data_IF_496735821630
#
_entry.id   IF_496735821630
#
_cell.length_a   1.000
_cell.length_b   1.000
_cell.length_c   1.000
_cell.angle_alpha   90.00
_cell.angle_beta   90.00
_cell.angle_gamma   90.00
#
_symmetry.space_group_name_H-M   'P 1'
#
loop_
_entity.id
_entity.type
_entity.pdbx_description
1 polymer ?
#
# COMPACT_ATOMS: atom_id res chain seq x y z
N UNK A 1 -17.41 -0.05 27.74
CA UNK A 1 -17.30 1.06 26.45
C UNK A 1 -15.82 1.24 26.71
N UNK A 2 -15.51 0.44 24.87
CA UNK A 2 -14.26 0.48 24.44
C UNK A 2 -14.17 0.57 23.08
N UNK A 3 -15.17 0.79 21.97
CA UNK A 3 -15.71 0.66 21.15
C UNK A 3 -15.10 2.25 19.92
N UNK A 4 -15.05 2.77 21.08
CA UNK A 4 -14.92 4.51 20.44
C UNK A 4 -13.26 4.52 19.98
N UNK A 5 -12.68 4.03 20.21
CA UNK A 5 -11.25 4.43 20.12
C UNK A 5 -10.95 3.27 19.06
N UNK A 6 -10.60 2.18 19.15
CA UNK A 6 -10.43 1.34 18.08
C UNK A 6 -10.75 1.97 16.89
N UNK A 7 -12.17 2.20 16.58
CA UNK A 7 -12.81 2.87 15.11
C UNK A 7 -12.40 4.49 14.88
N UNK A 8 -11.95 4.99 15.95
CA UNK A 8 -11.34 6.18 15.56
C UNK A 8 -9.71 6.12 15.11
N UNK A 9 -8.96 4.79 15.91
CA UNK A 9 -7.86 4.53 15.26
C UNK A 9 -7.79 4.02 13.48
N UNK A 10 -8.75 2.82 13.28
CA UNK A 10 -9.27 2.46 12.24
C UNK A 10 -9.51 3.55 11.45
N UNK A 11 -10.31 4.62 11.71
CA UNK A 11 -10.58 5.88 10.63
C UNK A 11 -9.61 6.83 10.36
N UNK A 12 -8.37 6.74 11.55
CA UNK A 12 -6.98 7.52 11.02
C UNK A 12 -6.41 7.04 9.67
N UNK A 13 -6.07 5.67 10.31
CA UNK A 13 -5.45 4.63 9.12
C UNK A 13 -6.01 4.79 7.84
N UNK A 14 -7.38 4.38 7.71
CA UNK A 14 -8.13 4.40 6.60
C UNK A 14 -7.73 5.74 5.83
N UNK A 15 -7.73 6.87 6.43
CA UNK A 15 -7.84 7.95 5.85
C UNK A 15 -6.39 8.43 5.35
N UNK A 16 -5.83 8.05 5.87
CA UNK A 16 -4.14 8.56 5.95
C UNK A 16 -3.37 7.38 4.64
N UNK A 17 -4.01 5.96 4.63
CA UNK A 17 -4.16 5.35 3.30
C UNK A 17 -4.76 5.91 2.25
N UNK A 18 -5.73 5.83 2.21
CA UNK A 18 -6.42 7.02 1.16
C UNK A 18 -6.12 8.15 0.37
N UNK A 19 -5.68 9.48 1.79
CA UNK A 19 -5.15 10.62 0.90
C UNK A 19 -3.90 10.70 1.02
N UNK A 20 -3.11 9.69 1.30
CA UNK A 20 -1.66 10.10 1.04
C UNK A 20 -0.81 8.21 0.79
N UNK A 21 -1.18 7.83 1.16
CA UNK A 21 -0.38 6.33 0.36
C UNK A 21 -0.98 5.79 -0.88
N UNK A 22 -2.11 5.86 -1.33
CA UNK A 22 -2.90 4.91 -2.45
C UNK A 22 -1.86 5.88 -3.51
N UNK A 23 -2.61 7.56 -3.35
CA UNK A 23 -2.18 8.26 -4.90
C UNK A 23 -0.99 8.00 -5.31
N UNK A 24 0.02 7.90 -4.07
CA UNK A 24 1.49 7.80 -4.34
C UNK A 24 1.73 6.21 -5.28
N UNK A 25 1.01 4.96 -4.36
CA UNK A 25 1.34 4.41 -4.84
C UNK A 25 0.86 3.83 -6.60
N UNK A 26 0.09 4.63 -6.83
CA UNK A 26 -1.30 4.61 -8.29
C UNK A 26 -0.02 5.75 -9.13
N UNK A 27 0.66 6.57 -8.81
CA UNK A 27 1.52 6.95 -9.37
C UNK A 27 2.71 6.23 -9.97
N UNK A 28 3.43 5.54 -8.72
CA UNK A 28 4.46 4.74 -8.72
C UNK A 28 4.06 3.84 -9.86
N UNK A 29 2.83 3.07 -9.94
CA UNK A 29 2.41 1.56 -10.76
C UNK A 29 2.25 2.59 -12.29
N UNK A 30 1.74 3.46 -12.51
CA UNK A 30 1.87 4.66 -13.71
C UNK A 30 3.09 4.62 -14.35
N UNK A 31 3.74 4.58 -13.59
CA UNK A 31 5.39 5.02 -14.13
C UNK A 31 5.87 3.57 -14.43
N UNK A 32 5.94 2.76 -13.65
CA UNK A 32 6.75 1.80 -13.72
C UNK A 32 5.51 0.73 -15.11
N UNK A 33 4.15 0.62 -15.09
CA UNK A 33 3.73 0.05 -16.89
C UNK A 33 4.15 0.70 -17.61
N UNK A 34 4.78 2.28 -17.86
CA UNK A 34 5.38 2.70 -18.64
C UNK A 34 6.59 2.75 -19.18
N UNK A 35 7.47 1.36 -18.08
CA UNK A 35 8.56 0.83 -18.51
C UNK A 35 9.63 2.02 -17.61
N UNK A 36 9.27 2.39 -16.69
CA UNK A 36 10.37 3.11 -16.24
C UNK A 36 10.57 1.99 -15.15
N UNK A 37 11.56 2.52 -14.54
CA UNK A 37 12.76 1.76 -13.27
C UNK A 37 12.00 2.18 -11.92
N UNK A 38 11.95 1.75 -10.63
CA UNK A 38 11.59 1.95 -9.32
C UNK A 38 13.14 3.15 -9.17
N UNK A 39 12.83 4.30 -8.74
CA UNK A 39 13.76 5.25 -7.93
C UNK A 39 14.29 4.53 -6.49
N UNK A 40 15.24 4.68 -5.83
CA UNK A 40 15.38 4.18 -4.62
C UNK A 40 14.69 4.84 -3.62
N UNK A 41 13.95 6.24 -3.29
CA UNK A 41 13.42 6.64 -2.97
C UNK A 41 12.07 5.88 -3.29
N UNK A 42 11.36 5.34 -4.09
CA UNK A 42 10.18 4.75 -4.12
C UNK A 42 10.58 3.45 -3.78
N UNK A 43 11.64 2.74 -3.82
CA UNK A 43 11.67 1.05 -2.92
C UNK A 43 11.98 1.63 -1.69
N UNK A 44 12.69 2.37 -1.01
CA UNK A 44 12.44 2.89 0.30
C UNK A 44 10.45 3.55 0.80
N UNK A 45 10.12 4.20 -0.13
CA UNK A 45 8.35 4.55 0.46
C UNK A 45 8.03 3.13 0.26
N UNK A 46 8.56 2.36 -0.72
CA UNK A 46 7.44 1.00 -0.59
C UNK A 46 7.17 0.18 0.41
N UNK A 47 8.90 0.16 0.79
CA UNK A 47 9.19 -0.82 2.03
C UNK A 47 8.33 -0.27 3.22
N UNK A 48 8.63 0.54 3.52
CA UNK A 48 7.78 1.54 4.81
C UNK A 48 6.71 1.44 5.10
N UNK A 49 6.00 1.73 3.42
CA UNK A 49 4.77 1.07 3.42
C UNK A 49 4.21 0.03 3.29
N UNK A 50 4.41 -1.43 3.21
CA UNK A 50 4.33 -2.37 3.48
C UNK A 50 4.68 -2.53 5.22
N UNK A 51 5.33 -1.92 6.03
CA UNK A 51 6.23 -2.16 6.88
C UNK A 51 4.52 -1.66 7.88
N UNK A 52 4.03 -0.56 7.75
CA UNK A 52 3.20 0.30 8.08
C UNK A 52 1.71 -0.81 7.58
N UNK A 53 1.70 -1.23 6.95
CA UNK A 53 0.40 -2.38 6.58
C UNK A 53 0.00 -3.35 7.39
N UNK A 54 1.70 -3.94 7.57
CA UNK A 54 1.77 -5.52 8.51
C UNK A 54 1.23 -4.81 9.69
N UNK A 55 1.12 -3.54 10.43
CA UNK A 55 1.27 -3.13 11.90
C UNK A 55 -0.13 -3.30 11.28
N UNK A 56 -0.50 -2.39 10.55
CA UNK A 56 -2.22 -2.07 10.56
C UNK A 56 -3.27 -3.72 10.58
N UNK A 57 -2.54 -4.94 10.18
CA UNK A 57 -2.92 -5.60 9.87
C UNK A 57 -3.37 -6.34 11.09
N UNK A 58 -3.10 -6.56 12.19
CA UNK A 58 -4.37 -6.73 13.41
C UNK A 58 -5.21 -6.27 13.53
N UNK A 59 -5.81 -4.57 13.29
CA UNK A 59 -6.85 -4.36 13.19
C UNK A 59 -7.94 -4.56 11.75
N UNK A 60 -7.60 -4.71 10.41
CA UNK A 60 -8.07 -5.46 9.24
C UNK A 60 -8.71 -7.19 9.80
N UNK A 61 -8.27 -7.87 10.26
CA UNK A 61 -8.49 -9.79 10.82
C UNK A 61 -10.14 -9.36 11.23
N UNK A 62 -10.29 -8.65 11.64
CA UNK A 62 -11.64 -7.98 13.01
C UNK A 62 -12.43 -7.25 12.48
N UNK A 63 -12.20 -6.99 10.66
CA UNK A 63 -13.34 -5.57 9.83
C UNK A 63 -13.34 -6.60 8.48
N UNK A 64 -14.32 -7.38 8.13
CA UNK A 64 -14.41 -7.63 6.58
C UNK A 64 -14.33 -6.35 5.80
N UNK A 65 -14.78 -5.40 5.54
CA UNK A 65 -14.32 -4.12 5.13
C UNK A 65 -12.64 -3.59 4.57
N UNK A 66 -12.36 -3.57 5.52
CA UNK A 66 -10.73 -3.61 5.86
C UNK A 66 -10.07 -4.48 5.53
N UNK A 67 -10.34 -6.10 5.07
CA UNK A 67 -9.72 -7.22 4.86
C UNK A 67 -10.06 -6.91 3.17
N UNK A 68 -10.73 -6.85 2.82
CA UNK A 68 -11.57 -6.39 1.38
C UNK A 68 -9.92 -5.56 0.65
N UNK A 69 -10.01 -3.96 1.14
CA UNK A 69 -9.27 -2.94 1.14
C UNK A 69 -7.43 -3.63 1.18
N UNK A 70 -7.41 -3.89 2.35
CA UNK A 70 -5.97 -4.66 2.48
C UNK A 70 -5.58 -5.76 1.23
N UNK A 71 -6.57 -6.83 1.01
CA UNK A 71 -6.41 -7.06 -0.38
C UNK A 71 -6.02 -6.82 -1.40
N UNK A 72 -6.92 -5.34 -1.88
CA UNK A 72 -6.40 -4.64 -3.10
C UNK A 72 -5.66 -3.97 -2.62
N UNK A 73 -4.44 -3.57 -1.63
CA UNK A 73 -3.27 -2.90 -1.53
C UNK A 73 -2.47 -4.41 -1.95
N UNK A 74 -2.47 -5.21 -0.92
CA UNK A 74 -1.27 -6.26 -1.78
C UNK A 74 -1.32 -6.50 -2.96
N UNK A 75 -1.92 -6.70 -3.61
CA UNK A 75 -2.20 -6.84 -5.32
C UNK A 75 -1.64 -5.81 -5.78
N UNK A 76 -1.96 -4.08 -5.70
CA UNK A 76 -1.56 -3.04 -6.32
C UNK A 76 0.01 -3.41 -5.99
N UNK A 77 1.00 -4.02 -4.61
CA UNK A 77 2.11 -3.58 -4.49
C UNK A 77 2.71 -5.20 -5.46
N UNK A 78 2.28 -6.12 -5.18
CA UNK A 78 2.60 -6.94 -6.11
C UNK A 78 2.80 -6.87 -7.67
N UNK A 79 1.83 -5.94 -8.11
CA UNK A 79 1.89 -5.43 -9.49
C UNK A 79 2.90 -4.48 -9.52
N UNK A 80 3.20 -3.59 -9.01
CA UNK A 80 4.63 -2.75 -8.74
C UNK A 80 5.61 -3.41 -8.86
N UNK A 81 6.03 -3.86 -7.86
CA UNK A 81 7.35 -4.88 -7.88
C UNK A 81 7.56 -5.86 -9.09
N UNK A 82 6.06 -6.82 -9.41
CA UNK A 82 6.50 -7.59 -10.64
C UNK A 82 7.15 -6.40 -12.45
N UNK A 83 6.04 -5.14 -12.03
CA UNK A 83 6.16 -4.78 -13.47
C UNK A 83 7.58 -4.30 -12.92
N UNK A 84 8.13 -3.74 -12.05
CA UNK A 84 9.50 -2.93 -11.78
C UNK A 84 10.62 -4.16 -12.19
N UNK A 85 10.59 -4.64 -11.76
CA UNK A 85 11.18 -6.36 -12.04
C UNK A 85 11.40 -6.77 -13.38
N UNK A 86 10.50 -6.62 -14.03
CA UNK A 86 10.24 -6.81 -15.41
C UNK A 86 11.16 -5.53 -16.38
N UNK A 87 10.66 -4.53 -15.81
CA UNK A 87 11.65 -3.27 -16.02
C UNK A 87 13.41 -3.09 -16.27
N UNK A 88 13.63 -3.71 -14.94
CA UNK A 88 15.21 -4.12 -14.85
C UNK A 88 15.87 -4.87 -15.91
N UNK A 89 14.92 -6.19 -16.38
CA UNK A 89 15.54 -7.23 -17.33
C UNK A 89 15.92 -6.49 -18.68
N UNK A 90 15.16 -5.63 -19.23
CA UNK A 90 14.75 -4.68 -19.97
C UNK A 90 16.04 -3.99 -20.82
N UNK A 91 16.98 -4.15 -19.94
CA UNK A 91 18.74 -3.00 -20.05
C UNK A 91 19.38 -3.39 -20.47
#
# INVERSE_FOLDING_TARGET
MSDSSEDATLQALLDRLTKFRLPRLLDIKKRVDGGERLTDSEVGFLTHALEDAQDAAKFVTRNPKAHALGAQIVQLYEDIVGRALENEKHT
#
